data_IF_835506547747
#
_entry.id   IF_835506547747
#
_cell.length_a   1.000
_cell.length_b   1.000
_cell.length_c   1.000
_cell.angle_alpha   90.00
_cell.angle_beta   90.00
_cell.angle_gamma   90.00
#
_symmetry.space_group_name_H-M   'P 1'
#
loop_
_entity.id
_entity.type
_entity.pdbx_description
1 polymer ?
#
# COMPACT_ATOMS: atom_id res chain seq x y z
N UNK A 1 -59.69 -22.25 9.67
CA UNK A 1 -59.03 -22.66 8.46
C UNK A 1 -58.44 -21.19 8.17
N UNK A 2 -57.07 -21.18 8.02
CA UNK A 2 -56.08 -19.89 7.92
C UNK A 2 -56.85 -19.60 6.63
N UNK A 3 -57.13 -17.91 6.94
CA UNK A 3 -57.26 -17.42 5.12
C UNK A 3 -56.15 -17.20 4.33
N UNK A 4 -56.34 -17.37 3.25
CA UNK A 4 -54.93 -17.10 2.12
C UNK A 4 -54.52 -15.99 2.45
N UNK A 5 -55.56 -15.16 2.88
CA UNK A 5 -54.66 -13.72 2.90
C UNK A 5 -53.40 -13.61 4.41
N UNK A 6 -53.76 -14.48 5.32
CA UNK A 6 -53.01 -14.72 6.62
C UNK A 6 -51.90 -15.62 6.27
N UNK A 7 -52.45 -16.51 5.56
CA UNK A 7 -50.97 -17.51 4.94
C UNK A 7 -50.03 -16.69 4.18
N UNK A 8 -50.44 -15.88 3.58
CA UNK A 8 -49.62 -14.74 2.50
C UNK A 8 -48.69 -14.15 3.44
N UNK A 9 -49.06 -13.63 4.43
CA UNK A 9 -48.56 -12.84 5.49
C UNK A 9 -47.75 -13.28 6.14
N UNK A 10 -47.76 -15.11 6.78
CA UNK A 10 -46.77 -15.73 6.99
C UNK A 10 -45.84 -16.07 6.22
N UNK A 11 -46.26 -16.24 5.02
CA UNK A 11 -44.63 -16.95 3.93
C UNK A 11 -43.86 -15.44 4.28
N UNK A 12 -44.41 -13.90 3.53
CA UNK A 12 -43.77 -12.93 4.05
C UNK A 12 -42.72 -12.74 5.16
N UNK A 13 -43.49 -12.73 6.41
CA UNK A 13 -42.85 -12.88 7.50
C UNK A 13 -41.49 -13.98 7.79
N UNK A 14 -41.65 -14.79 7.21
CA UNK A 14 -41.06 -15.81 7.05
C UNK A 14 -39.45 -15.25 6.11
N UNK A 15 -39.85 -14.95 5.18
CA UNK A 15 -38.84 -14.34 4.04
C UNK A 15 -38.05 -13.45 4.78
N UNK A 16 -38.89 -12.56 5.58
CA UNK A 16 -38.17 -11.69 6.01
C UNK A 16 -37.03 -11.87 7.27
N UNK A 17 -37.83 -12.92 7.61
CA UNK A 17 -36.90 -13.39 9.36
C UNK A 17 -35.61 -14.39 8.62
N UNK A 18 -35.62 -14.27 7.61
CA UNK A 18 -34.31 -15.04 7.10
C UNK A 18 -33.60 -14.30 6.30
N UNK A 19 -34.37 -13.62 5.62
CA UNK A 19 -33.41 -12.01 5.15
C UNK A 19 -32.54 -11.13 6.00
N UNK A 20 -33.02 -11.34 7.52
CA UNK A 20 -32.42 -10.65 8.15
C UNK A 20 -31.86 -11.45 8.62
N UNK A 21 -31.72 -12.51 9.08
CA UNK A 21 -30.34 -13.40 9.72
C UNK A 21 -29.53 -13.83 8.91
N UNK A 22 -30.12 -13.92 7.35
CA UNK A 22 -28.93 -13.79 6.47
C UNK A 22 -28.06 -12.61 6.39
N UNK A 23 -28.76 -11.24 5.98
CA UNK A 23 -27.62 -10.13 6.63
C UNK A 23 -26.97 -9.90 7.89
N UNK A 24 -27.51 -10.56 8.86
CA UNK A 24 -26.51 -10.60 9.93
C UNK A 24 -25.49 -11.37 9.56
N UNK A 25 -25.48 -12.75 9.01
CA UNK A 25 -24.82 -13.37 9.08
C UNK A 25 -23.33 -12.74 8.19
N UNK A 26 -24.23 -12.43 7.02
CA UNK A 26 -23.29 -11.81 6.21
C UNK A 26 -22.09 -10.55 6.46
N UNK A 27 -22.81 -9.62 7.43
CA UNK A 27 -22.07 -8.53 8.11
C UNK A 27 -21.02 -9.55 8.75
N UNK A 28 -20.88 -10.07 9.71
CA UNK A 28 -20.43 -10.86 10.28
C UNK A 28 -18.96 -11.62 9.84
N UNK A 29 -19.05 -12.12 8.84
CA UNK A 29 -18.32 -12.46 7.93
C UNK A 29 -17.48 -11.56 7.51
N UNK A 30 -18.21 -10.17 6.83
CA UNK A 30 -17.12 -9.21 6.53
C UNK A 30 -16.40 -8.41 7.57
N UNK A 31 -16.81 -8.34 8.76
CA UNK A 31 -15.94 -7.84 9.96
C UNK A 31 -15.19 -9.06 10.16
N UNK A 32 -15.52 -9.92 10.36
CA UNK A 32 -14.49 -11.28 10.41
C UNK A 32 -13.06 -10.96 9.59
N UNK A 33 -13.53 -11.03 8.44
CA UNK A 33 -12.79 -10.87 7.23
C UNK A 33 -11.58 -9.11 7.38
N UNK A 34 -12.31 -8.49 7.18
CA UNK A 34 -11.75 -7.01 7.57
C UNK A 34 -11.07 -7.36 8.74
N UNK A 35 -11.07 -7.91 9.53
CA UNK A 35 -10.13 -7.70 11.02
C UNK A 35 -9.44 -8.58 11.01
N UNK A 36 -9.11 -9.24 10.16
CA UNK A 36 -8.50 -10.74 9.66
C UNK A 36 -7.14 -9.99 8.66
N UNK A 37 -7.72 -9.60 7.70
CA UNK A 37 -6.79 -8.84 6.91
C UNK A 37 -6.03 -7.50 7.52
N UNK A 38 -6.71 -6.56 7.93
CA UNK A 38 -5.97 -6.11 9.01
C UNK A 38 -4.67 -6.28 10.05
N UNK A 39 -5.43 -7.49 10.70
CA UNK A 39 -4.19 -7.96 11.79
C UNK A 39 -3.34 -8.93 10.64
N UNK A 40 -3.37 -9.55 9.39
CA UNK A 40 -2.15 -9.71 8.65
C UNK A 40 -1.40 -8.63 8.11
N UNK A 41 -1.86 -7.16 7.80
CA UNK A 41 -1.19 -6.34 7.52
C UNK A 41 -0.25 -5.67 8.85
N UNK A 42 -0.43 -5.49 9.71
CA UNK A 42 -0.35 -5.02 11.00
C UNK A 42 1.12 -6.02 11.38
N UNK A 43 0.95 -7.41 10.83
CA UNK A 43 1.91 -8.09 11.02
C UNK A 43 2.95 -8.18 9.73
N UNK A 44 2.69 -8.13 8.68
CA UNK A 44 3.61 -7.67 7.75
C UNK A 44 3.89 -6.09 7.70
N UNK A 45 3.44 -5.53 8.29
CA UNK A 45 4.60 -4.32 8.72
C UNK A 45 5.66 -4.35 9.18
N UNK A 46 5.26 -5.36 10.24
CA UNK A 46 6.77 -5.44 11.48
C UNK A 46 7.60 -6.24 10.44
N UNK A 47 7.91 -7.18 9.65
CA UNK A 47 8.28 -7.99 8.78
C UNK A 47 8.96 -7.45 7.60
N UNK A 48 7.77 -6.89 6.71
CA UNK A 48 8.16 -6.20 5.49
C UNK A 48 7.81 -5.15 5.23
N UNK A 49 7.80 -4.02 5.85
CA UNK A 49 7.44 -2.94 6.00
C UNK A 49 7.23 -2.26 4.24
N UNK A 50 8.78 -2.67 3.82
CA UNK A 50 8.27 -1.79 1.94
C UNK A 50 7.32 -2.52 1.27
N UNK A 51 6.74 -3.62 1.70
CA UNK A 51 5.92 -4.07 0.44
C UNK A 51 4.26 -3.99 0.83
N UNK A 52 3.97 -3.48 2.23
CA UNK A 52 2.79 -2.83 2.83
C UNK A 52 3.15 -1.33 2.03
N UNK A 53 3.95 -0.83 2.39
CA UNK A 53 3.77 0.71 2.08
C UNK A 53 3.49 0.73 0.53
N UNK A 54 4.13 0.16 -0.35
CA UNK A 54 4.27 -0.02 -1.96
C UNK A 54 2.81 -0.97 -2.68
N UNK A 55 2.10 -1.38 -1.43
CA UNK A 55 1.00 -2.13 -1.20
C UNK A 55 -0.41 -0.84 -1.00
N UNK A 56 -0.07 -0.32 -0.20
CA UNK A 56 -1.23 0.98 -0.14
C UNK A 56 -0.95 2.09 -0.52
N UNK A 57 0.34 2.52 -1.04
CA UNK A 57 0.49 3.37 -1.96
C UNK A 57 -0.27 3.36 -3.50
N UNK A 58 -0.55 2.13 -4.20
CA UNK A 58 -1.04 1.71 -5.17
C UNK A 58 0.31 2.04 -5.93
N UNK A 59 1.71 2.09 -5.46
CA UNK A 59 2.79 2.70 -6.06
C UNK A 59 3.48 1.57 -7.10
N UNK A 60 2.73 1.43 -8.40
CA UNK A 60 3.72 1.22 -9.23
C UNK A 60 5.13 1.78 -9.47
N UNK A 61 5.95 1.54 -9.13
CA UNK A 61 7.59 2.42 -9.08
C UNK A 61 7.75 2.70 -11.19
N UNK A 62 7.56 3.43 -11.01
CA UNK A 62 8.62 3.73 -12.30
C UNK A 62 10.00 3.75 -12.03
N UNK A 63 10.38 2.93 -12.62
CA UNK A 63 11.63 2.63 -13.01
C UNK A 63 12.63 3.00 -14.41
N UNK A 64 13.69 3.50 -14.04
CA UNK A 64 14.31 4.10 -15.38
C UNK A 64 15.58 2.92 -15.63
N UNK A 65 15.83 2.35 -16.39
CA UNK A 65 16.99 2.19 -16.53
C UNK A 65 17.80 2.52 -17.59
N UNK A 66 18.81 2.53 -16.75
CA UNK A 66 20.27 2.89 -17.49
C UNK A 66 21.44 2.59 -18.15
N UNK A 67 21.20 2.74 -19.14
CA UNK A 67 22.06 1.31 -20.06
C UNK A 67 23.54 2.14 -19.79
N UNK A 68 23.82 3.27 -19.90
CA UNK A 68 25.48 3.60 -19.93
C UNK A 68 24.96 4.86 -19.02
N UNK A 69 26.53 5.42 -17.86
CA UNK A 69 26.73 6.48 -17.16
C UNK A 69 28.32 7.27 -17.33
N UNK A 70 28.29 8.22 -17.17
CA UNK A 70 29.40 8.71 -17.48
C UNK A 70 29.77 9.23 -15.87
N UNK A 71 31.59 8.76 -15.59
CA UNK A 71 31.93 8.50 -14.45
C UNK A 71 32.58 9.61 -14.26
N UNK A 72 33.17 10.48 -13.42
CA UNK A 72 33.60 11.49 -13.24
C UNK A 72 35.14 10.74 -12.24
N UNK A 73 36.33 10.53 -12.55
CA UNK A 73 36.91 10.17 -11.61
C UNK A 73 38.92 11.04 -12.19
N UNK A 74 38.96 11.52 -11.05
CA UNK A 74 40.35 12.42 -11.24
C UNK A 74 40.69 13.07 -12.67
N UNK A 75 39.44 13.97 -12.92
CA UNK A 75 39.21 14.53 -14.30
C UNK A 75 39.15 14.12 -15.44
N UNK A 76 39.12 13.02 -15.35
CA UNK A 76 38.90 12.00 -16.64
C UNK A 76 37.34 11.50 -16.60
N UNK A 77 36.78 11.69 -18.06
CA UNK A 77 35.59 11.09 -18.06
C UNK A 77 35.41 9.41 -18.64
N UNK A 78 35.05 9.04 -17.77
CA UNK A 78 35.12 7.76 -18.54
C UNK A 78 33.65 7.44 -18.48
N UNK A 79 33.03 6.28 -19.68
CA UNK A 79 31.33 6.18 -20.42
C UNK A 79 31.45 4.64 -19.91
N UNK A 80 30.90 4.72 -18.92
CA UNK A 80 30.26 2.69 -18.31
C UNK A 80 28.92 2.14 -18.44
N UNK A 81 29.39 0.84 -18.86
CA UNK A 81 28.17 0.38 -19.76
C UNK A 81 28.36 -0.62 -19.15
N UNK A 82 28.56 -0.83 -18.03
CA UNK A 82 28.59 -2.83 -16.69
C UNK A 82 27.57 -2.04 -15.80
N UNK A 83 26.19 -3.04 -15.71
CA UNK A 83 25.24 -2.83 -15.18
C UNK A 83 25.32 -2.82 -13.35
N UNK A 84 26.10 -3.41 -13.32
CA UNK A 84 26.76 -3.76 -11.78
C UNK A 84 27.05 -2.84 -11.43
N UNK A 85 28.37 -2.19 -12.05
CA UNK A 85 29.40 -0.90 -12.35
C UNK A 85 27.99 0.30 -11.75
N UNK A 86 26.87 0.35 -13.26
CA UNK A 86 26.08 1.27 -13.39
C UNK A 86 25.47 1.58 -12.05
N UNK A 87 24.79 0.59 -11.39
CA UNK A 87 23.98 0.36 -10.45
C UNK A 87 24.42 0.88 -9.23
N UNK A 88 25.58 0.30 -8.41
CA UNK A 88 26.63 0.46 -7.67
C UNK A 88 26.77 2.34 -7.90
N UNK A 89 26.87 2.78 -8.83
CA UNK A 89 27.63 4.42 -9.13
C UNK A 89 26.01 5.16 -9.05
N UNK A 90 25.39 4.86 -9.48
CA UNK A 90 23.66 5.25 -9.17
C UNK A 90 23.18 5.49 -7.68
N UNK A 91 23.80 4.43 -7.20
CA UNK A 91 22.97 4.27 -6.30
C UNK A 91 24.17 4.62 -4.64
N UNK A 92 25.09 4.85 -5.39
CA UNK A 92 26.32 6.10 -4.42
C UNK A 92 25.76 7.43 -4.90
N UNK A 93 25.55 7.52 -6.13
CA UNK A 93 25.47 9.14 -6.26
C UNK A 93 23.93 9.75 -5.57
N UNK A 94 23.19 8.56 -5.86
CA UNK A 94 21.75 8.96 -5.12
C UNK A 94 21.74 8.92 -3.74
N UNK A 95 22.89 8.30 -3.28
CA UNK A 95 22.78 7.97 -1.34
C UNK A 95 23.24 9.32 -0.68
N UNK A 96 24.62 10.03 -1.61
CA UNK A 96 25.60 10.69 -1.32
C UNK A 96 25.17 12.09 -2.40
N UNK A 97 24.51 12.72 -2.94
CA UNK A 97 23.90 13.71 -3.64
C UNK A 97 23.33 14.56 -2.47
N UNK A 98 23.90 15.02 -1.11
CA UNK A 98 23.30 16.03 -0.44
C UNK A 98 22.50 16.71 -1.13
N UNK A 99 23.21 17.77 -2.51
CA UNK A 99 22.95 19.17 -3.21
C UNK A 99 21.78 18.80 -3.33
N UNK A 100 20.57 17.89 -3.86
CA UNK A 100 19.33 17.86 -4.69
C UNK A 100 18.45 17.63 -3.83
N UNK A 101 18.64 17.47 -2.12
CA UNK A 101 17.61 17.64 -1.77
C UNK A 101 17.64 19.23 -0.99
N UNK A 102 16.97 20.17 -1.21
CA UNK A 102 16.56 21.56 -0.65
C UNK A 102 15.85 20.66 0.74
N UNK A 103 16.72 21.73 1.96
CA UNK A 103 16.28 21.31 3.20
C UNK A 103 14.44 21.57 3.76
N UNK A 104 14.13 22.31 2.90
CA UNK A 104 12.67 23.04 2.67
C UNK A 104 11.67 21.59 2.83
N UNK A 105 12.15 20.47 1.91
CA UNK A 105 11.36 19.43 1.77
C UNK A 105 11.35 18.19 2.76
N UNK A 106 12.59 18.09 3.58
CA UNK A 106 12.65 17.44 4.63
C UNK A 106 11.92 18.07 6.06
N UNK A 107 12.10 19.64 5.98
CA UNK A 107 11.35 20.54 7.14
C UNK A 107 9.97 20.14 6.89
N UNK A 108 9.27 20.19 5.75
CA UNK A 108 8.07 20.13 5.82
C UNK A 108 7.28 19.30 5.94
N UNK A 109 8.09 17.59 5.68
CA UNK A 109 7.42 16.35 6.11
C UNK A 109 7.56 16.12 7.31
N UNK A 110 9.14 16.78 8.09
CA UNK A 110 8.94 16.65 10.20
C UNK A 110 7.81 17.21 10.58
N UNK A 111 7.76 18.47 10.03
CA UNK A 111 6.82 19.35 10.98
C UNK A 111 5.32 18.37 10.21
N UNK A 112 4.90 18.34 9.14
CA UNK A 112 4.06 17.69 9.17
C UNK A 112 3.97 16.47 9.75
N UNK A 113 4.66 15.67 9.80
CA UNK A 113 4.28 14.23 10.96
C UNK A 113 4.43 14.63 12.50
N UNK A 114 5.10 15.53 12.41
CA UNK A 114 5.45 15.77 14.33
C UNK A 114 4.13 16.63 14.26
N UNK A 115 3.32 17.59 14.29
CA UNK A 115 1.84 18.21 13.91
C UNK A 115 0.78 17.00 14.19
N UNK A 116 0.76 15.73 13.76
CA UNK A 116 -0.34 14.61 13.95
C UNK A 116 0.04 13.50 15.22
N UNK A 117 0.96 13.92 15.74
CA UNK A 117 1.29 13.38 17.29
C UNK A 117 0.57 14.90 17.85
#
# INVERSE_FOLDING_TARGET
MLSILEFKQFIKDLFNIVTIRFKKKDEEYNTKRIKFFVAKQCQELADHKRRVINSVLNCQRKHITLDKILISNNSQMELCLDPDVIDKEVTNHFQNAADWINPRWYTNLIQEITIEE
#
